data_IF_791504178154
#
_entry.id   IF_791504178154
#
_cell.length_a   1.000
_cell.length_b   1.000
_cell.length_c   1.000
_cell.angle_alpha   90.00
_cell.angle_beta   90.00
_cell.angle_gamma   90.00
#
_symmetry.space_group_name_H-M   'P 1'
#
loop_
_entity.id
_entity.type
_entity.pdbx_description
1 polymer ?
#
# COMPACT_ATOMS: atom_id res chain seq x y z
N UNK A 1 18.51 1.46 -4.47
CA UNK A 1 18.47 1.49 -2.81
C UNK A 1 16.86 1.64 -2.66
N UNK A 2 16.03 1.09 -2.37
CA UNK A 2 14.90 1.57 -2.02
C UNK A 2 14.08 0.34 -1.20
N UNK A 3 14.63 -0.52 -0.43
CA UNK A 3 13.90 -1.76 0.45
C UNK A 3 14.16 -0.84 1.82
N UNK A 4 14.82 0.24 2.04
CA UNK A 4 15.47 0.83 3.08
C UNK A 4 14.51 1.61 3.80
N UNK A 5 13.14 2.21 2.90
CA UNK A 5 12.06 3.03 3.39
C UNK A 5 10.86 2.59 3.66
N UNK A 6 10.63 1.65 3.34
CA UNK A 6 9.02 1.01 3.79
C UNK A 6 9.62 0.23 5.24
N UNK A 7 10.54 -0.37 5.42
CA UNK A 7 11.27 -0.76 6.75
C UNK A 7 10.85 0.37 7.76
N UNK A 8 11.48 1.62 7.29
CA UNK A 8 11.65 2.83 8.45
C UNK A 8 9.95 3.33 8.42
N UNK A 9 9.31 2.92 7.43
CA UNK A 9 7.83 3.72 7.95
C UNK A 9 7.01 2.93 8.90
N UNK A 10 7.41 1.52 8.65
CA UNK A 10 6.93 0.09 9.99
C UNK A 10 7.84 0.80 11.45
N UNK A 11 8.61 0.96 11.23
CA UNK A 11 9.13 1.64 12.55
C UNK A 11 8.81 3.37 12.85
N UNK A 12 8.26 4.04 12.53
CA UNK A 12 7.94 5.04 12.83
C UNK A 12 6.60 5.11 13.20
N UNK A 13 5.47 3.89 12.73
CA UNK A 13 3.95 3.99 12.50
C UNK A 13 3.69 3.99 14.06
N UNK A 14 3.82 3.81 14.70
CA UNK A 14 3.21 4.28 16.03
C UNK A 14 3.34 5.68 16.54
N UNK A 15 4.47 6.55 16.55
CA UNK A 15 4.28 7.96 17.07
C UNK A 15 3.54 8.97 15.77
N UNK A 16 3.85 8.68 14.51
CA UNK A 16 3.50 9.99 13.38
C UNK A 16 1.93 9.25 13.22
N UNK A 17 1.58 8.17 13.09
CA UNK A 17 0.15 8.13 12.70
C UNK A 17 -0.82 8.46 14.15
N UNK A 18 -0.22 8.27 15.20
CA UNK A 18 -1.25 9.24 16.42
C UNK A 18 -1.16 10.47 16.11
N UNK A 19 -0.37 11.26 15.07
CA UNK A 19 -0.17 13.05 15.36
C UNK A 19 -0.86 13.52 13.92
N UNK A 20 -0.21 12.65 12.48
CA UNK A 20 -1.02 12.96 11.60
C UNK A 20 -1.38 11.99 10.66
N UNK A 21 -2.14 11.18 11.13
CA UNK A 21 -2.71 9.65 10.42
C UNK A 21 -3.37 9.82 8.76
N UNK A 22 -3.17 10.96 8.26
CA UNK A 22 -3.50 11.23 6.62
C UNK A 22 -2.31 11.56 5.99
N UNK A 23 -1.29 12.78 6.61
CA UNK A 23 0.01 12.95 6.25
C UNK A 23 0.99 11.77 6.01
N UNK A 24 1.01 10.66 6.98
CA UNK A 24 1.43 9.45 7.36
C UNK A 24 1.16 8.58 5.62
N UNK A 25 -0.66 8.63 5.67
CA UNK A 25 -1.13 7.68 4.23
C UNK A 25 -0.64 7.99 3.01
N UNK A 26 -0.49 9.74 3.09
CA UNK A 26 -0.33 10.22 1.90
C UNK A 26 1.68 9.52 1.40
N UNK A 27 2.34 10.32 2.82
CA UNK A 27 3.58 9.39 2.24
C UNK A 27 3.84 8.03 2.15
N UNK A 28 2.81 7.18 2.78
CA UNK A 28 3.07 5.92 2.59
C UNK A 28 2.51 5.59 0.97
N UNK A 29 1.11 6.11 0.32
CA UNK A 29 1.27 6.09 -1.22
C UNK A 29 1.83 6.45 -1.74
N UNK A 30 2.73 7.05 -1.41
CA UNK A 30 4.03 8.01 -2.25
C UNK A 30 4.84 7.02 -2.77
N UNK A 31 5.23 5.92 -2.09
CA UNK A 31 6.32 5.07 -1.65
C UNK A 31 5.69 3.75 -2.31
N UNK A 32 4.44 3.39 -1.61
CA UNK A 32 3.77 2.00 -2.14
C UNK A 32 3.43 2.21 -3.95
N UNK A 33 3.61 3.10 -4.33
CA UNK A 33 2.71 3.33 -5.81
C UNK A 33 4.01 3.07 -7.12
N UNK A 34 5.35 3.75 -6.70
CA UNK A 34 6.37 3.35 -7.44
C UNK A 34 6.98 1.98 -7.37
N UNK A 35 6.64 1.89 -5.78
CA UNK A 35 7.11 0.26 -5.34
C UNK A 35 6.21 -1.27 -6.52
N UNK A 36 4.73 -0.84 -6.41
CA UNK A 36 3.84 -1.35 -6.72
C UNK A 36 4.22 -1.69 -8.47
N UNK A 37 4.86 -0.13 -9.02
CA UNK A 37 4.94 -0.22 -10.71
C UNK A 37 6.14 -0.93 -11.09
N UNK A 38 7.79 -0.66 -9.60
CA UNK A 38 8.49 -1.25 -10.25
C UNK A 38 9.00 -2.64 -10.44
N UNK A 39 8.75 -3.43 -9.39
CA UNK A 39 9.03 -4.97 -9.40
C UNK A 39 7.42 -5.91 -10.02
N UNK A 40 7.33 -7.10 -11.16
CA UNK A 40 6.37 -7.74 -11.12
C UNK A 40 6.83 -9.12 -11.14
N UNK A 41 5.78 -10.01 -9.69
CA UNK A 41 5.79 -11.43 -9.20
C UNK A 41 4.70 -11.07 -7.88
N UNK A 42 4.26 -12.35 -8.35
CA UNK A 42 3.35 -12.70 -7.10
C UNK A 42 3.46 -12.37 -5.40
N UNK A 43 5.54 -12.43 -5.32
CA UNK A 43 5.81 -12.00 -3.69
C UNK A 43 5.78 -10.77 -3.65
N UNK A 44 6.25 -9.68 -5.17
CA UNK A 44 5.90 -8.60 -4.89
C UNK A 44 4.63 -8.53 -4.37
N UNK A 45 3.39 -8.88 -5.23
CA UNK A 45 2.09 -8.02 -4.94
C UNK A 45 1.73 -8.58 -3.72
N UNK A 46 2.26 -9.97 -3.24
CA UNK A 46 1.65 -10.32 -1.57
C UNK A 46 2.13 -8.96 -0.57
N UNK A 47 3.85 -8.53 -1.17
CA UNK A 47 3.91 -7.61 0.52
C UNK A 47 3.28 -6.50 0.01
N UNK A 48 2.80 -5.72 -1.41
CA UNK A 48 1.91 -4.79 -1.43
C UNK A 48 0.52 -5.21 -0.72
N UNK A 49 -0.06 -6.60 -0.72
CA UNK A 49 -1.27 -6.46 0.12
C UNK A 49 -1.24 -6.45 1.48
N UNK A 50 -0.38 -7.00 1.96
CA UNK A 50 0.10 -7.24 3.35
C UNK A 50 0.44 -5.82 4.20
N UNK A 51 1.31 -4.80 3.35
CA UNK A 51 1.09 -3.27 3.66
C UNK A 51 -0.26 -2.66 3.26
N UNK A 52 -0.98 -3.28 2.73
CA UNK A 52 -2.45 -2.14 2.61
C UNK A 52 -3.55 -2.94 3.85
N UNK A 53 -3.24 -4.43 4.26
CA UNK A 53 -3.91 -4.78 5.54
C UNK A 53 -3.22 -3.81 6.84
N UNK A 54 -1.98 -3.69 6.70
CA UNK A 54 -1.31 -2.76 7.58
C UNK A 54 -1.81 -1.60 8.10
N UNK A 55 -2.58 -0.50 6.83
CA UNK A 55 -2.73 0.56 6.83
C UNK A 55 -4.90 0.50 6.51
N UNK A 56 -5.39 -0.48 6.14
CA UNK A 56 -6.46 -0.22 6.31
C UNK A 56 -7.45 0.24 8.03
N UNK A 57 -6.25 0.20 8.71
CA UNK A 57 -6.86 0.82 10.20
C UNK A 57 -6.45 2.19 10.58
N UNK A 58 -5.38 2.74 9.80
CA UNK A 58 -4.76 3.99 9.96
C UNK A 58 -5.82 5.16 9.22
N UNK A 59 -6.35 5.11 8.32
CA UNK A 59 -7.36 6.20 7.66
C UNK A 59 -8.81 5.59 7.36
N UNK A 60 -9.70 6.52 7.65
CA UNK A 60 -11.38 6.38 7.25
C UNK A 60 -11.11 5.31 5.81
N UNK A 61 -12.18 4.21 5.83
CA UNK A 61 -12.55 3.37 5.17
C UNK A 61 -12.91 3.99 3.61
N UNK A 62 -13.13 4.74 3.45
CA UNK A 62 -13.66 5.76 2.07
C UNK A 62 -12.31 6.28 1.76
N UNK A 63 -11.31 6.55 2.36
CA UNK A 63 -10.07 7.14 1.45
C UNK A 63 -8.85 5.84 1.19
N UNK A 64 -9.16 5.08 2.39
CA UNK A 64 -8.58 3.32 1.75
C UNK A 64 -9.23 2.78 0.56
N UNK A 65 -10.48 2.53 0.44
CA UNK A 65 -11.03 2.45 -0.82
C UNK A 65 -10.79 3.20 -2.10
N UNK A 66 -10.59 4.44 -1.86
CA UNK A 66 -10.34 5.40 -3.07
C UNK A 66 -8.95 4.77 -3.31
N UNK A 67 -8.15 4.51 -2.46
CA UNK A 67 -6.17 4.31 -2.76
C UNK A 67 -5.79 3.12 -3.46
N UNK A 68 -6.64 2.03 -3.21
CA UNK A 68 -6.65 0.59 -3.67
C UNK A 68 -8.15 0.36 -4.90
N UNK A 69 -8.87 1.30 -5.10
CA UNK A 69 -9.37 1.77 -6.32
C UNK A 69 -8.34 2.31 -7.05
N UNK A 70 -7.50 3.61 -7.54
CA UNK A 70 -6.58 4.00 -7.47
C UNK A 70 -5.59 2.60 -8.53
N UNK A 71 -4.94 1.71 -7.07
CA UNK A 71 -3.97 1.06 -7.50
C UNK A 71 -4.55 0.35 -8.55
N UNK A 72 -5.51 -0.66 -8.27
CA UNK A 72 -6.35 -1.71 -9.11
C UNK A 72 -6.54 -0.85 -10.79
N UNK A 73 -7.03 0.35 -11.12
CA UNK A 73 -6.84 1.03 -12.07
C UNK A 73 -5.71 1.94 -13.10
N UNK A 74 -4.46 1.69 -11.97
CA UNK A 74 -3.39 2.31 -12.48
C UNK A 74 -2.46 0.58 -13.32
N UNK A 75 -2.96 -0.58 -12.27
CA UNK A 75 -2.45 -1.81 -12.55
C UNK A 75 -3.88 -2.85 -12.89
N UNK A 76 -4.31 -2.22 -14.23
CA UNK A 76 -5.55 -3.31 -14.78
C UNK A 76 -4.85 -3.91 -15.74
N UNK A 77 -3.18 -3.91 -16.13
CA UNK A 77 -3.06 -4.66 -16.72
C UNK A 77 -2.36 -5.39 -16.26
N UNK A 78 -2.22 -5.66 -15.33
CA UNK A 78 -1.62 -6.52 -14.51
C UNK A 78 -2.54 -7.82 -13.36
N UNK A 79 -2.96 -8.53 -14.36
CA UNK A 79 -4.41 -9.26 -13.84
C UNK A 79 -3.46 -9.94 -12.48
N UNK A 80 -2.64 -10.32 -12.33
CA UNK A 80 -1.48 -11.42 -11.63
C UNK A 80 -1.90 -9.98 -10.36
N UNK A 81 -1.67 -8.81 -10.23
CA UNK A 81 -1.69 -7.75 -9.05
C UNK A 81 -3.32 -8.27 -8.66
N UNK A 82 -4.11 -7.78 -9.30
CA UNK A 82 -5.32 -8.07 -9.33
C UNK A 82 -6.26 -9.06 -8.26
N UNK A 83 -5.79 -10.00 -9.03
CA UNK A 83 -5.56 -11.45 -8.47
C UNK A 83 -5.44 -11.42 -6.68
N UNK A 84 -4.18 -11.12 -6.48
CA UNK A 84 -3.67 -11.17 -4.99
C UNK A 84 -4.04 -10.43 -4.36
N UNK A 85 -4.40 -8.68 -4.74
CA UNK A 85 -5.44 -7.97 -4.32
C UNK A 85 -6.72 -8.55 -3.98
N UNK A 86 -7.11 -9.01 -4.57
CA UNK A 86 -8.70 -10.04 -4.26
C UNK A 86 -8.62 -11.16 -3.79
N UNK A 87 -7.57 -11.90 -3.47
CA UNK A 87 -7.43 -12.87 -2.10
C UNK A 87 -7.27 -12.43 -1.17
N UNK A 88 -6.41 -11.34 -1.14
CA UNK A 88 -6.46 -10.92 0.48
C UNK A 88 -7.26 -9.30 0.90
N UNK A 89 -8.96 -10.17 -0.02
CA UNK A 89 -9.53 -9.31 0.52
C UNK A 89 -10.51 -7.78 -0.11
N UNK A 90 -9.36 -6.90 -0.97
CA UNK A 90 -9.58 -5.27 -1.66
C UNK A 90 -10.22 -5.75 -2.49
#
# INVERSE_FOLDING_TARGET
MHDGDLSLLNRYREPVASIAPVEYFEWYRELLVPFAAGETGRRHYREIADHLEEMQGLVPEERFAEFVGFLKDEHSNRPAFLDELEKAGF
#
